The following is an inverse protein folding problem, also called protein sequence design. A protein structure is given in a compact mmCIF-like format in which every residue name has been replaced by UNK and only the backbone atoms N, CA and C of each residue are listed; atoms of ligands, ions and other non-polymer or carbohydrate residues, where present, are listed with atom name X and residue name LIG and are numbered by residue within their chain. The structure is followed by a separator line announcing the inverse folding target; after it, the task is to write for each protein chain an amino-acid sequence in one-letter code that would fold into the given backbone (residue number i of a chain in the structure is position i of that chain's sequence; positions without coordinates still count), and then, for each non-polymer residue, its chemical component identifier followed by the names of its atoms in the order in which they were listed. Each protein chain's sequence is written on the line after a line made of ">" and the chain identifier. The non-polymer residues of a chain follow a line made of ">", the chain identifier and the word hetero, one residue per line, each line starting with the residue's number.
data_IF_709490872547
#
_entry.id   IF_709490872547
#
_cell.length_a   1.000
_cell.length_b   1.000
_cell.length_c   1.000
_cell.angle_alpha   90.00
_cell.angle_beta   90.00
_cell.angle_gamma   90.00
#
_symmetry.space_group_name_H-M   'P 1'
#
loop_
_entity.id
_entity.type
_entity.pdbx_description
1 polymer ?
#
# COMPACT_ATOMS: atom_id res chain seq x y z
N UNK A 1 22.41 32.57 -39.47
CA UNK A 1 22.53 32.16 -38.00
C UNK A 1 21.03 32.01 -38.11
N UNK A 2 20.31 30.33 -37.33
CA UNK A 2 19.10 30.15 -36.67
C UNK A 2 19.08 29.03 -35.87
N UNK A 3 20.15 28.81 -35.01
CA UNK A 3 19.48 27.66 -34.51
C UNK A 3 18.29 27.65 -33.61
N UNK A 4 17.64 26.49 -33.91
CA UNK A 4 16.14 25.95 -33.86
C UNK A 4 16.30 25.72 -32.43
N UNK A 5 15.33 25.80 -31.32
CA UNK A 5 15.08 25.81 -29.97
C UNK A 5 15.82 24.19 -29.61
N UNK A 6 14.81 23.32 -30.52
CA UNK A 6 14.82 22.01 -30.14
C UNK A 6 16.74 21.21 -30.35
N UNK A 7 17.43 22.12 -30.64
CA UNK A 7 18.79 21.03 -30.92
C UNK A 7 19.72 20.77 -29.65
N UNK A 8 19.09 21.55 -28.60
CA UNK A 8 19.88 21.57 -27.33
C UNK A 8 19.04 20.83 -25.85
N UNK A 9 18.18 20.39 -26.58
CA UNK A 9 17.48 19.84 -24.99
C UNK A 9 18.46 18.43 -24.51
N UNK A 10 19.30 18.81 -23.61
CA UNK A 10 19.93 17.45 -22.99
C UNK A 10 18.29 16.46 -22.98
N UNK A 11 18.92 15.43 -22.82
CA UNK A 11 18.16 14.27 -22.66
C UNK A 11 17.26 13.82 -20.86
N UNK A 12 18.53 14.93 -20.49
CA UNK A 12 18.24 14.84 -18.75
C UNK A 12 16.45 15.96 -18.72
N UNK A 13 16.95 17.11 -18.72
CA UNK A 13 15.94 18.23 -18.91
C UNK A 13 14.88 16.94 -19.61
N UNK A 14 14.73 16.61 -20.51
CA UNK A 14 13.76 15.74 -21.36
C UNK A 14 13.00 15.18 -20.79
N UNK A 15 13.55 14.29 -20.11
CA UNK A 15 13.01 13.39 -19.05
C UNK A 15 13.18 14.07 -17.58
N UNK A 16 12.93 15.61 -17.45
CA UNK A 16 13.09 15.97 -16.31
C UNK A 16 11.08 16.61 -16.45
N UNK A 17 11.24 17.18 -17.86
CA UNK A 17 9.90 17.97 -18.50
C UNK A 17 8.47 16.39 -18.43
N UNK A 18 9.29 15.51 -18.68
CA UNK A 18 8.22 14.66 -18.71
C UNK A 18 7.79 13.65 -17.76
N UNK A 19 8.65 13.85 -16.28
CA UNK A 19 8.24 13.25 -15.29
C UNK A 19 7.03 14.45 -14.46
N UNK A 20 7.76 15.77 -14.84
CA UNK A 20 6.70 17.05 -14.25
C UNK A 20 5.34 17.04 -14.72
N UNK A 21 5.18 16.66 -16.06
CA UNK A 21 4.10 16.85 -16.82
C UNK A 21 3.36 15.80 -16.46
N UNK A 22 4.01 14.17 -16.48
CA UNK A 22 3.21 12.83 -15.80
C UNK A 22 3.01 13.26 -14.12
N UNK A 23 3.49 14.30 -13.56
CA UNK A 23 3.29 14.26 -12.20
C UNK A 23 2.09 15.15 -11.84
N UNK A 24 1.91 16.58 -13.02
CA UNK A 24 1.03 17.55 -12.86
C UNK A 24 -0.80 16.85 -13.37
N UNK A 25 -0.17 16.04 -14.58
CA UNK A 25 -1.68 15.09 -14.65
C UNK A 25 -1.95 14.46 -13.49
N UNK A 26 -1.26 13.81 -12.76
CA UNK A 26 -1.28 13.15 -11.75
C UNK A 26 -2.06 13.93 -10.87
N UNK A 27 -1.34 14.46 -10.73
CA UNK A 27 -2.44 15.54 -9.55
C UNK A 27 -3.46 16.32 -9.74
N UNK A 28 -3.97 16.01 -11.39
CA UNK A 28 -4.93 17.04 -11.70
C UNK A 28 -6.02 15.76 -11.42
N UNK A 29 -5.68 14.88 -12.11
CA UNK A 29 -6.62 13.62 -11.73
C UNK A 29 -7.01 13.40 -10.62
N UNK A 30 -6.09 13.05 -9.52
CA UNK A 30 -6.59 12.51 -8.29
C UNK A 30 -7.45 14.16 -7.68
N UNK A 31 -7.09 14.76 -7.82
CA UNK A 31 -8.45 15.77 -7.31
C UNK A 31 -9.31 16.43 -8.01
N UNK A 32 -9.45 15.88 -9.07
CA UNK A 32 -10.67 15.24 -9.49
C UNK A 32 -12.18 14.16 -9.11
N UNK A 33 -12.96 14.75 -8.95
CA UNK A 33 -14.04 14.07 -8.02
C UNK A 33 -14.70 12.73 -8.47
N UNK A 34 -14.00 12.27 -9.57
CA UNK A 34 -14.65 11.10 -10.13
C UNK A 34 -13.51 10.25 -9.96
N UNK A 35 -12.29 10.01 -9.52
CA UNK A 35 -11.11 9.20 -9.52
C UNK A 35 -11.48 8.50 -8.04
N UNK A 36 -11.82 7.77 -7.58
CA UNK A 36 -11.81 7.06 -6.31
C UNK A 36 -11.10 5.91 -6.30
N UNK A 37 -10.49 5.45 -7.84
CA UNK A 37 -8.96 4.87 -8.10
C UNK A 37 -7.79 5.36 -7.55
N UNK A 38 -7.98 6.39 -8.24
CA UNK A 38 -6.52 7.35 -8.44
C UNK A 38 -6.01 7.96 -7.27
N UNK A 39 -7.40 8.37 -6.49
CA UNK A 39 -7.49 9.34 -4.65
C UNK A 39 -6.56 8.22 -3.90
N UNK A 40 -6.57 6.20 -4.12
CA UNK A 40 -6.05 6.08 -3.07
C UNK A 40 -4.50 5.11 -3.78
N UNK A 41 -3.91 5.79 -4.95
CA UNK A 41 -2.72 5.98 -5.47
C UNK A 41 -1.54 6.95 -4.62
N UNK A 42 -0.37 6.75 -4.81
CA UNK A 42 0.39 7.27 -4.21
C UNK A 42 0.66 9.15 -5.18
N UNK A 43 0.80 10.20 -4.16
CA UNK A 43 0.55 11.20 -4.80
C UNK A 43 1.66 11.70 -5.88
N UNK A 44 3.49 10.50 -5.74
CA UNK A 44 3.96 10.74 -6.31
C UNK A 44 4.74 9.94 -7.59
N UNK A 45 4.74 9.98 -8.86
CA UNK A 45 5.12 8.97 -10.04
C UNK A 45 6.67 7.99 -9.37
N UNK A 46 6.43 7.55 -8.70
CA UNK A 46 7.93 6.45 -8.10
C UNK A 46 7.77 5.10 -8.26
N UNK A 47 8.64 4.09 -8.10
CA UNK A 47 8.87 2.89 -8.08
C UNK A 47 7.93 2.76 -6.66
N UNK A 48 7.40 1.87 -6.45
CA UNK A 48 6.34 1.19 -5.78
C UNK A 48 7.26 0.89 -4.46
N UNK A 49 7.41 1.12 -3.05
CA UNK A 49 8.38 0.46 -2.25
C UNK A 49 7.78 -0.98 -1.83
N UNK A 50 7.10 -1.24 -2.09
CA UNK A 50 6.03 -3.00 -2.18
C UNK A 50 7.29 -3.64 -3.42
N UNK A 51 7.63 -2.84 -4.26
CA UNK A 51 8.03 -4.19 -5.11
C UNK A 51 9.97 -4.60 -4.69
N UNK A 52 10.62 -3.67 -4.00
CA UNK A 52 11.86 -4.21 -3.53
C UNK A 52 12.24 -3.54 -1.98
N UNK A 53 11.47 -3.21 -1.11
CA UNK A 53 11.48 -3.37 0.43
C UNK A 53 11.86 -5.18 0.42
N UNK A 54 12.15 -5.29 1.49
CA UNK A 54 12.56 -6.41 2.56
C UNK A 54 11.23 -7.37 2.93
N UNK A 55 10.37 -8.21 1.80
CA UNK A 55 9.41 -8.84 2.40
C UNK A 55 9.69 -10.37 2.10
N UNK A 56 8.60 -11.26 2.44
CA UNK A 56 8.62 -12.34 1.73
C UNK A 56 7.90 -12.71 0.35
N UNK A 57 8.34 -13.49 -0.25
CA UNK A 57 7.19 -13.50 -1.51
C UNK A 57 5.93 -13.41 -1.51
N UNK A 58 5.64 -14.28 -0.09
CA UNK A 58 4.15 -13.99 0.25
C UNK A 58 3.18 -12.54 0.91
N UNK A 59 4.00 -12.28 1.37
CA UNK A 59 4.03 -10.85 2.01
C UNK A 59 4.01 -9.69 1.19
N UNK A 60 5.09 -9.92 -0.28
CA UNK A 60 4.17 -8.87 -1.41
C UNK A 60 3.54 -9.40 -1.83
N UNK A 61 2.93 -10.87 -2.38
CA UNK A 61 2.07 -11.21 -3.13
C UNK A 61 0.72 -10.25 -2.68
N UNK A 62 0.39 -10.65 -0.95
CA UNK A 62 -0.96 -9.89 -0.41
C UNK A 62 -0.56 -8.59 -0.48
N UNK A 63 0.10 -7.85 -0.31
CA UNK A 63 0.21 -6.19 -0.11
C UNK A 63 -0.50 -5.67 -1.94
N UNK A 64 0.23 -6.71 -3.20
CA UNK A 64 -0.26 -6.22 -4.15
C UNK A 64 -1.24 -6.28 -4.66
N UNK A 65 -2.03 -7.47 -3.95
CA UNK A 65 -3.06 -8.32 -4.68
C UNK A 65 -4.01 -7.03 -3.73
N UNK A 66 -3.79 -6.76 -2.47
CA UNK A 66 -4.98 -5.28 -1.80
C UNK A 66 -4.64 -4.43 -2.33
N UNK A 67 -3.46 -4.01 -3.20
CA UNK A 67 -3.45 -2.39 -4.04
C UNK A 67 -4.45 -2.91 -5.45
N UNK A 68 -4.59 -3.86 -5.80
CA UNK A 68 -5.02 -3.91 -7.10
C UNK A 68 -6.30 -4.24 -6.88
N UNK A 69 -7.03 -4.71 -5.84
CA UNK A 69 -8.70 -4.20 -5.24
C UNK A 69 -8.66 -5.83 -5.85
N UNK A 70 -7.79 -6.82 -5.42
CA UNK A 70 -7.92 -8.22 -6.09
C UNK A 70 -8.99 -8.91 -4.66
N UNK A 71 -9.73 -9.09 -4.81
CA UNK A 71 -10.51 -10.01 -3.83
C UNK A 71 -10.76 -11.61 -4.66
N UNK A 72 -10.22 -12.94 -4.43
CA UNK A 72 -10.31 -13.70 -5.45
C UNK A 72 -11.54 -14.15 -6.25
N UNK A 73 -12.23 -13.96 -7.14
CA UNK A 73 -13.55 -14.55 -7.34
C UNK A 73 -13.97 -14.02 -8.38
N UNK A 74 -13.33 -12.73 -8.58
CA UNK A 74 -14.64 -11.66 -9.40
C UNK A 74 -15.78 -11.02 -8.88
N UNK A 75 -16.87 -11.94 -8.95
CA UNK A 75 -17.92 -11.79 -7.73
C UNK A 75 -17.47 -12.14 -6.28
N UNK A 76 -17.64 -10.76 -5.56
CA UNK A 76 -17.61 -11.71 -3.79
C UNK A 76 -18.16 -12.69 -3.38
N UNK A 77 -17.13 -13.58 -2.44
CA UNK A 77 -17.78 -14.44 -2.23
C UNK A 77 -18.67 -14.01 -0.55
N UNK A 78 -19.64 -15.05 -0.33
CA UNK A 78 -20.12 -15.03 1.42
C UNK A 78 -18.60 -14.46 2.60
N UNK A 79 -18.75 -13.79 3.55
CA UNK A 79 -17.32 -13.35 3.79
C UNK A 79 -17.94 -14.89 5.16
N UNK A 80 -16.58 -15.29 5.73
CA UNK A 80 -17.11 -16.59 6.26
C UNK A 80 -17.34 -16.28 7.89
N UNK A 81 -17.06 -15.18 8.50
CA UNK A 81 -17.19 -14.54 9.61
C UNK A 81 -18.66 -14.11 9.85
N UNK A 82 -18.97 -13.22 8.62
CA UNK A 82 -20.56 -12.74 8.76
C UNK A 82 -21.13 -13.64 7.02
N UNK A 83 -21.71 -14.67 7.38
CA UNK A 83 -22.29 -15.21 5.80
C UNK A 83 -23.13 -14.43 5.39
N UNK A 84 -24.05 -13.30 5.90
CA UNK A 84 -24.86 -12.84 5.03
C UNK A 84 -24.65 -11.68 4.41
N UNK A 85 -23.40 -11.25 4.73
CA UNK A 85 -22.28 -10.23 3.78
C UNK A 85 -21.66 -10.62 2.77
N UNK A 86 -21.33 -10.00 1.73
CA UNK A 86 -20.46 -10.15 0.51
C UNK A 86 -18.82 -9.50 1.36
N UNK A 87 -18.04 -10.53 1.08
CA UNK A 87 -16.20 -10.22 1.44
C UNK A 87 -16.13 -9.31 0.27
N UNK A 88 -16.34 -8.44 0.37
CA UNK A 88 -15.77 -6.91 -0.03
C UNK A 88 -14.67 -5.86 0.63
N UNK A 89 -14.38 -5.41 -0.31
CA UNK A 89 -12.92 -4.48 0.00
C UNK A 89 -13.61 -3.52 1.73
N UNK A 90 -14.75 -2.63 1.60
CA UNK A 90 -15.14 -2.15 2.39
C UNK A 90 -15.57 -3.17 3.83
N UNK A 91 -16.33 -4.40 3.34
CA UNK A 91 -16.73 -5.19 4.44
C UNK A 91 -15.24 -5.69 5.41
N UNK A 92 -14.37 -6.13 4.85
CA UNK A 92 -13.46 -6.21 5.56
C UNK A 92 -12.53 -5.35 6.09
N UNK A 93 -12.68 -3.90 5.90
CA UNK A 93 -11.43 -3.24 6.47
C UNK A 93 -12.70 -3.07 7.94
N UNK A 94 -14.15 -3.35 8.41
CA UNK A 94 -15.15 -3.37 9.34
C UNK A 94 -15.22 -4.39 9.91
N UNK A 95 -15.29 -5.91 9.04
CA UNK A 95 -14.77 -7.46 10.25
C UNK A 95 -13.75 -7.77 10.14
N UNK A 96 -12.52 -6.91 9.56
CA UNK A 96 -11.01 -6.94 10.51
C UNK A 96 -10.68 -5.98 11.65
N UNK A 97 -11.80 -5.22 11.47
CA UNK A 97 -11.36 -4.20 12.57
C UNK A 97 -10.70 -3.08 12.06
N UNK A 98 -10.02 -2.80 10.91
CA UNK A 98 -8.69 -2.46 10.39
C UNK A 98 -8.33 -1.03 11.17
N UNK A 99 -9.51 -0.41 11.35
CA UNK A 99 -9.09 1.21 11.79
C UNK A 99 -8.70 1.08 13.64
N UNK A 100 -8.94 0.21 13.96
CA UNK A 100 -9.06 -0.03 15.58
C UNK A 100 -7.52 -1.08 15.52
N UNK A 101 -7.00 -1.59 14.67
CA UNK A 101 -6.40 -2.39 14.83
C UNK A 101 -5.00 -1.83 13.96
N UNK A 102 -5.25 -0.57 12.81
CA UNK A 102 -3.72 -0.20 12.58
C UNK A 102 -3.97 1.75 13.31
N UNK A 103 -4.47 1.68 14.58
CA UNK A 103 -4.78 3.10 15.59
C UNK A 103 -4.97 4.08 14.06
N UNK A 104 -5.93 4.18 13.37
CA UNK A 104 -6.07 5.18 12.28
C UNK A 104 -7.46 5.82 12.87
N UNK A 105 -8.15 6.87 12.54
CA UNK A 105 -9.07 7.93 12.36
C UNK A 105 -10.37 6.76 11.55
N UNK A 106 -11.46 6.43 11.62
CA UNK A 106 -12.43 6.35 10.60
C UNK A 106 -12.39 6.91 9.78
N UNK A 107 -12.27 7.94 10.04
CA UNK A 107 -12.47 9.32 8.87
C UNK A 107 -11.70 8.63 7.27
N UNK A 108 -10.20 8.20 7.46
CA UNK A 108 -9.79 7.27 6.90
C UNK A 108 -10.67 6.26 5.89
N UNK A 109 -10.92 6.51 4.52
CA UNK A 109 -12.00 5.30 3.94
C UNK A 109 -10.99 4.29 3.59
N UNK A 110 -10.01 3.97 3.71
CA UNK A 110 -9.27 2.96 3.47
C UNK A 110 -7.92 3.29 4.21
N UNK A 111 -7.79 2.10 4.94
CA UNK A 111 -6.95 2.19 6.03
C UNK A 111 -5.40 1.97 6.01
N UNK A 112 -5.81 0.61 5.29
CA UNK A 112 -4.61 -0.57 4.49
C UNK A 112 -3.70 0.26 3.54
N UNK A 113 -4.65 1.03 2.95
CA UNK A 113 -4.17 2.00 1.26
C UNK A 113 -3.57 3.07 2.28
N UNK A 114 -4.20 3.52 3.02
CA UNK A 114 -3.53 5.22 3.60
C UNK A 114 -1.87 4.67 3.77
N UNK A 115 -1.84 3.58 4.21
CA UNK A 115 -0.36 3.12 5.42
C UNK A 115 0.53 2.70 3.94
N UNK A 116 0.05 1.89 2.99
CA UNK A 116 0.56 1.26 2.15
C UNK A 116 1.45 2.17 1.50
N UNK A 117 0.66 3.73 1.59
CA UNK A 117 1.06 4.45 0.31
C UNK A 117 2.21 5.27 1.29
N UNK A 118 2.14 5.46 2.45
CA UNK A 118 3.46 5.88 3.68
C UNK A 118 4.65 5.26 3.54
N UNK A 119 4.62 3.79 3.00
CA UNK A 119 5.58 2.75 2.90
C UNK A 119 6.76 3.78 2.66
N UNK A 120 8.19 3.65 3.27
CA UNK A 120 9.29 4.65 3.41
C UNK A 120 10.51 4.25 1.84
N UNK A 121 10.53 5.40 1.49
CA UNK A 121 10.90 5.06 -0.47
C UNK A 121 12.96 5.01 0.43
N UNK A 122 12.83 4.71 1.56
CA UNK A 122 14.53 4.66 1.99
C UNK A 122 14.81 4.20 2.99
N UNK A 123 15.39 3.74 3.87
CA UNK A 123 15.48 3.03 5.07
C UNK A 123 15.40 4.65 6.13
N UNK A 124 14.64 4.09 6.84
CA UNK A 124 14.63 5.37 7.77
C UNK A 124 15.68 5.87 8.88
N UNK A 125 16.25 6.94 8.42
CA UNK A 125 17.61 7.15 9.25
C UNK A 125 17.55 7.69 10.69
N UNK A 126 16.54 7.71 11.79
CA UNK A 126 16.33 8.04 12.87
C UNK A 126 15.29 6.88 13.34
N UNK A 127 15.05 6.62 14.75
CA UNK A 127 14.15 5.86 15.42
C UNK A 127 12.78 6.14 15.63
N UNK A 128 12.89 7.80 15.41
CA UNK A 128 11.32 8.44 15.06
C UNK A 128 10.61 8.02 14.38
N UNK A 129 11.56 7.93 12.85
CA UNK A 129 11.03 7.25 12.15
C UNK A 129 10.46 5.92 11.41
N UNK A 130 11.46 5.24 12.26
CA UNK A 130 10.72 3.81 12.06
C UNK A 130 9.58 3.74 12.90
N UNK A 131 9.76 4.15 14.33
CA UNK A 131 8.89 3.26 15.55
C UNK A 131 7.17 3.64 14.84
N UNK A 132 6.39 4.61 14.34
CA UNK A 132 5.43 4.07 13.34
C UNK A 132 5.50 2.49 12.59
N UNK A 133 6.41 2.15 11.80
CA UNK A 133 6.21 1.25 10.97
C UNK A 133 6.80 0.03 11.97
N UNK A 134 7.68 -0.24 12.99
CA UNK A 134 7.95 -1.23 13.54
C UNK A 134 6.65 -1.60 14.41
N UNK A 135 5.58 -1.05 14.91
CA UNK A 135 4.57 -1.03 15.05
C UNK A 135 3.33 -1.51 14.18
N UNK A 136 3.30 -0.60 13.58
CA UNK A 136 2.22 -1.01 12.41
C UNK A 136 2.52 -2.18 11.50
N UNK A 137 3.59 -2.46 11.57
CA UNK A 137 4.08 -3.61 9.81
C UNK A 137 3.65 -4.83 10.45
N UNK A 138 3.47 -5.42 11.13
CA UNK A 138 3.25 -6.70 12.07
C UNK A 138 1.54 -6.54 11.71
N UNK A 139 0.85 -5.25 11.99
CA UNK A 139 -0.19 -5.83 11.94
C UNK A 139 -1.14 -5.72 10.47
N UNK A 140 -0.17 -4.74 9.92
CA UNK A 140 -0.53 -4.94 8.73
C UNK A 140 -0.39 -6.12 7.66
N UNK A 141 0.45 -6.81 8.04
CA UNK A 141 0.99 -8.37 7.64
C UNK A 141 -0.03 -9.47 8.08
N UNK A 142 -0.51 -9.07 9.64
CA UNK A 142 -1.54 -10.07 9.88
C UNK A 142 -2.42 -10.13 8.94
N UNK A 143 -3.08 -8.59 9.28
CA UNK A 143 -4.57 -8.13 8.52
C UNK A 143 -4.22 -8.96 6.97
N UNK A 144 -3.92 -8.71 6.20
CA UNK A 144 -3.05 -9.50 4.97
C UNK A 144 -3.54 -10.69 5.05
N UNK A 145 -2.40 -11.44 6.22
CA UNK A 145 -2.57 -12.52 5.70
C UNK A 145 -4.09 -13.09 6.41
N UNK A 146 -5.15 -12.50 7.33
CA UNK A 146 -6.26 -13.13 7.75
C UNK A 146 -7.33 -13.02 6.12
N UNK A 147 -6.90 -11.97 5.91
CA UNK A 147 -7.87 -11.43 4.63
C UNK A 147 -7.62 -13.31 3.31
N UNK A 148 -6.22 -12.80 2.93
CA UNK A 148 -5.83 -14.24 2.17
C UNK A 148 -6.73 -15.52 3.07
N UNK A 149 -7.11 -15.95 3.90
CA UNK A 149 -7.76 -17.34 4.32
C UNK A 149 -9.25 -16.56 4.33
N UNK A 150 -9.65 -15.61 4.61
CA UNK A 150 -11.24 -15.56 4.34
C UNK A 150 -11.83 -15.55 2.73
N UNK A 151 -10.70 -14.52 1.69
CA UNK A 151 -11.09 -14.59 0.90
C UNK A 151 -10.84 -16.06 -0.21
N UNK A 152 -10.60 -17.70 0.89
CA UNK A 152 -10.63 -18.62 0.26
C UNK A 152 -11.59 -19.56 1.34
N UNK A 153 -12.85 -18.80 1.81
CA UNK A 153 -13.35 -19.44 2.72
C UNK A 153 -13.32 -20.14 3.53
N UNK A 154 -11.70 -20.04 4.57
CA UNK A 154 -11.56 -20.94 5.46
C UNK A 154 -11.01 -19.11 6.41
N UNK A 155 -11.26 -20.47 8.16
CA UNK A 155 -11.11 -19.68 9.21
C UNK A 155 -9.48 -19.19 9.52
N UNK A 156 -9.20 -18.08 9.60
CA UNK A 156 -7.31 -17.99 9.47
C UNK A 156 -6.70 -18.95 10.55
N UNK A 157 -5.35 -19.46 10.49
CA UNK A 157 -5.07 -19.55 11.65
C UNK A 157 -4.32 -18.72 12.04
N UNK A 158 -3.36 -18.85 13.41
CA UNK A 158 -3.02 -17.94 13.80
C UNK A 158 -1.57 -17.64 12.98
N UNK A 159 -1.60 -16.55 12.54
CA UNK A 159 -0.28 -15.52 12.07
C UNK A 159 1.19 -16.68 12.48
N UNK A 160 1.83 -16.65 11.02
CA UNK A 160 3.24 -17.15 11.41
C UNK A 160 3.71 -16.14 12.75
N UNK A 161 5.03 -16.70 13.61
CA UNK A 161 5.57 -16.03 14.16
C UNK A 161 6.66 -14.74 14.04
N UNK A 162 6.79 -15.43 12.62
CA UNK A 162 8.08 -14.45 12.32
C UNK A 162 6.91 -13.41 11.08
N UNK A 163 5.91 -13.12 11.13
CA UNK A 163 5.14 -12.26 10.19
C UNK A 163 5.52 -10.50 9.84
N UNK A 164 6.46 -10.29 8.91
CA UNK A 164 6.43 -8.85 8.75
C UNK A 164 8.14 -8.95 9.18
N UNK A 165 8.88 -9.88 9.82
CA UNK A 165 10.13 -9.73 9.94
C UNK A 165 11.52 -9.53 9.19
N UNK A 166 11.24 -9.53 8.04
CA UNK A 166 12.16 -8.96 7.07
C UNK A 166 11.99 -7.77 6.74
N UNK A 167 11.37 -6.89 7.23
CA UNK A 167 10.85 -5.60 6.98
C UNK A 167 11.22 -4.89 8.42
N UNK A 168 10.82 -5.19 9.29
CA UNK A 168 12.04 -5.30 10.82
C UNK A 168 13.44 -5.16 10.93
N UNK A 169 13.91 -6.14 10.47
CA UNK A 169 15.29 -6.32 10.11
C UNK A 169 15.75 -4.94 9.84
N UNK A 170 15.40 -4.77 8.60
CA UNK A 170 15.92 -3.36 7.74
C UNK A 170 15.83 -2.17 7.78
N UNK A 171 14.79 -2.32 9.05
CA UNK A 171 14.52 -0.78 10.17
C UNK A 171 15.58 -0.79 11.16
N UNK A 172 16.48 0.93 10.86
CA UNK A 172 17.37 0.58 12.32
C UNK A 172 16.86 0.53 13.79
N UNK A 173 17.82 0.15 14.13
CA UNK A 173 17.38 -0.77 15.51
C UNK A 173 16.34 0.16 16.65
N UNK A 174 15.46 -0.39 16.96
CA UNK A 174 14.48 0.03 17.94
C UNK A 174 14.94 -0.19 19.49
N UNK A 175 16.36 -0.69 19.28
CA UNK A 175 16.64 -0.81 20.82
C UNK A 175 17.88 0.06 20.61
N UNK A 176 17.69 1.54 21.54
CA UNK A 176 18.45 2.49 22.31
C UNK A 176 17.82 3.50 22.67
#
# INVERSE_FOLDING_TARGET
>A
MHSTPLESLDKRTLKQIQLQFRQDNLCQNRSSRNSTLLSLCRPTISLDPILWLPMTRIERNRCVRWRLGWLPGGTPRPCPLHPSQKLTKSHSIHCLNMHRRLQLSETIVDPLSFLLNKLPHRTPHSFRAALPWSLRWPTICTILHELDYLCHDKIPPSPPPYIGQRFLEWLPNVSR
#
